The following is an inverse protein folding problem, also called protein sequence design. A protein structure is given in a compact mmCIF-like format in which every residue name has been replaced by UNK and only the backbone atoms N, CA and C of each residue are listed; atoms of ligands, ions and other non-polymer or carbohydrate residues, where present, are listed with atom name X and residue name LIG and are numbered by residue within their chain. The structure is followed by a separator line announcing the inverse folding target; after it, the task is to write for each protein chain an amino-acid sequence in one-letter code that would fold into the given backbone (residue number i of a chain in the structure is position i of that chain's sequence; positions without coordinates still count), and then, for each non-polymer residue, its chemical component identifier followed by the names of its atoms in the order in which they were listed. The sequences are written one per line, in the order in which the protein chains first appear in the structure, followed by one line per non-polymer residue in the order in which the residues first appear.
data_IF_766570494938
#
_entry.id   IF_766570494938
#
_cell.length_a   1.000
_cell.length_b   1.000
_cell.length_c   1.000
_cell.angle_alpha   90.00
_cell.angle_beta   90.00
_cell.angle_gamma   90.00
#
_symmetry.space_group_name_H-M   'P 1'
#
loop_
_entity.id
_entity.type
_entity.pdbx_description
1 polymer ?
#
# COMPACT_ATOMS: atom_id res chain seq x y z
N UNK A 1 -15.57 -17.17 20.01
CA UNK A 1 -17.01 -16.03 19.41
C UNK A 1 -16.89 -15.04 19.96
N UNK A 2 -17.64 -13.88 19.24
CA UNK A 2 -17.90 -12.19 19.82
C UNK A 2 -19.37 -11.82 18.64
N UNK A 3 -19.69 -10.52 18.99
CA UNK A 3 -20.20 -9.78 17.99
C UNK A 3 -19.58 -8.71 18.26
N UNK A 4 -19.71 -7.58 17.00
CA UNK A 4 -19.64 -6.49 16.99
C UNK A 4 -20.66 -5.39 16.43
N UNK A 5 -21.18 -4.39 17.22
CA UNK A 5 -21.91 -3.11 15.97
C UNK A 5 -21.22 -1.87 16.27
N UNK A 6 -20.56 -1.48 14.82
CA UNK A 6 -19.87 -0.22 14.69
C UNK A 6 -21.53 0.76 13.75
N UNK A 7 -21.21 2.09 14.61
CA UNK A 7 -22.39 3.14 14.07
C UNK A 7 -21.36 3.81 14.01
N UNK A 8 -21.69 4.41 12.23
CA UNK A 8 -20.88 5.89 11.70
C UNK A 8 -22.40 6.94 10.99
N UNK A 9 -22.22 7.99 11.56
CA UNK A 9 -22.35 8.97 11.25
C UNK A 9 -21.98 10.40 10.82
N UNK A 10 -21.91 11.02 9.36
CA UNK A 10 -21.26 11.87 9.24
C UNK A 10 -22.04 12.94 8.14
N UNK A 11 -21.89 14.26 8.79
CA UNK A 11 -22.06 14.96 7.53
C UNK A 11 -20.78 15.52 6.62
N UNK A 12 -21.21 15.72 5.85
CA UNK A 12 -20.28 17.04 4.90
C UNK A 12 -21.04 17.95 4.48
N UNK A 13 -20.30 19.07 4.60
CA UNK A 13 -20.64 20.48 3.95
C UNK A 13 -19.44 20.85 3.09
N UNK A 14 -19.99 21.03 1.52
CA UNK A 14 -18.37 22.00 1.05
C UNK A 14 -19.30 23.14 0.81
N UNK A 15 -18.39 24.67 0.74
CA UNK A 15 -19.45 25.73 -0.24
C UNK A 15 -18.10 26.45 -0.48
N UNK A 16 -18.53 26.94 -1.46
CA UNK A 16 -16.89 27.40 -2.49
C UNK A 16 -17.95 28.76 -3.40
N UNK A 17 -16.71 30.12 -3.70
CA UNK A 17 -17.14 31.13 -3.63
C UNK A 17 -17.03 30.68 -5.31
N UNK A 18 -16.48 30.11 -5.98
CA UNK A 18 -16.76 29.96 -7.44
C UNK A 18 -17.85 29.95 -7.98
N UNK A 19 -18.82 30.41 -8.91
CA UNK A 19 -19.96 30.09 -9.55
C UNK A 19 -20.39 29.20 -10.39
N UNK A 20 -19.12 28.51 -10.95
CA UNK A 20 -19.15 27.31 -11.73
C UNK A 20 -19.55 26.10 -10.97
N UNK A 21 -19.12 25.88 -9.67
CA UNK A 21 -18.98 24.28 -8.68
C UNK A 21 -20.02 25.06 -8.02
N UNK A 22 -20.88 24.01 -7.81
CA UNK A 22 -22.25 23.91 -6.61
C UNK A 22 -21.99 23.97 -5.49
N UNK A 23 -22.48 24.47 -4.53
CA UNK A 23 -22.30 23.98 -3.21
C UNK A 23 -22.93 22.29 -2.97
N UNK A 24 -22.41 21.64 -1.58
CA UNK A 24 -22.85 20.40 -2.03
C UNK A 24 -22.57 19.93 -0.10
N UNK A 25 -24.11 19.24 -0.09
CA UNK A 25 -24.37 19.35 1.86
C UNK A 25 -24.87 17.38 1.53
N UNK A 26 -24.17 16.86 1.88
CA UNK A 26 -24.55 15.36 2.04
C UNK A 26 -24.08 14.61 3.84
N UNK A 27 -25.05 13.74 3.52
CA UNK A 27 -25.10 12.84 4.54
C UNK A 27 -24.98 11.43 4.55
N UNK A 28 -24.07 10.78 5.48
CA UNK A 28 -23.60 9.39 5.33
C UNK A 28 -23.82 8.51 6.68
N UNK A 29 -24.50 7.77 7.15
CA UNK A 29 -25.04 6.77 7.80
C UNK A 29 -24.64 5.27 7.15
N UNK A 30 -23.77 5.02 8.38
CA UNK A 30 -23.15 3.32 7.95
C UNK A 30 -23.20 2.39 9.57
N UNK A 31 -24.34 1.42 9.56
CA UNK A 31 -24.15 0.37 10.75
C UNK A 31 -23.49 -0.79 9.95
N UNK A 32 -22.83 -0.98 11.04
CA UNK A 32 -22.13 -2.40 10.85
C UNK A 32 -22.68 -3.47 11.72
N UNK A 33 -23.23 -4.53 11.45
CA UNK A 33 -23.16 -5.55 12.20
C UNK A 33 -22.71 -6.97 12.22
N UNK A 34 -21.22 -7.15 13.14
CA UNK A 34 -20.77 -8.72 12.95
C UNK A 34 -21.13 -9.54 14.07
N UNK A 35 -21.19 -10.66 13.81
CA UNK A 35 -20.89 -12.22 14.41
C UNK A 35 -19.40 -13.04 13.83
N UNK A 36 -18.84 -13.61 15.11
CA UNK A 36 -17.71 -14.17 14.21
C UNK A 36 -17.43 -15.40 15.40
N UNK A 37 -16.40 -16.75 15.14
CA UNK A 37 -15.44 -17.06 15.49
C UNK A 37 -14.85 -18.14 15.06
N UNK A 38 -13.65 -18.22 16.22
CA UNK A 38 -12.19 -18.44 15.77
C UNK A 38 -12.21 -20.23 16.53
N UNK A 39 -11.21 -20.89 15.98
CA UNK A 39 -10.82 -22.51 16.35
C UNK A 39 -9.43 -22.12 16.09
N UNK A 40 -8.63 -22.76 16.96
CA UNK A 40 -7.72 -22.72 16.91
C UNK A 40 -7.14 -23.93 17.95
N UNK A 41 -6.06 -25.04 17.44
CA UNK A 41 -5.62 -26.32 17.11
C UNK A 41 -4.44 -26.71 17.23
N UNK A 42 -3.86 -27.32 18.08
CA UNK A 42 -2.18 -27.59 17.59
C UNK A 42 -2.60 -29.00 17.16
N UNK A 43 -2.47 -29.84 16.22
CA UNK A 43 -2.21 -30.89 15.83
C UNK A 43 -1.03 -31.80 15.38
N UNK A 44 -0.69 -33.26 15.67
CA UNK A 44 0.34 -33.73 15.56
C UNK A 44 1.60 -33.31 14.33
N UNK A 45 0.80 -32.88 13.42
CA UNK A 45 1.60 -32.18 12.17
C UNK A 45 1.73 -30.35 12.18
N UNK A 46 0.84 -29.73 12.93
CA UNK A 46 1.15 -28.13 13.22
C UNK A 46 0.15 -27.72 14.22
N UNK A 47 0.06 -26.62 13.48
CA UNK A 47 -1.01 -25.60 14.26
C UNK A 47 -2.08 -25.23 13.06
N UNK A 48 -3.54 -25.18 13.35
CA UNK A 48 -4.63 -25.08 12.65
C UNK A 48 -5.23 -23.77 13.57
N UNK A 49 -5.61 -23.19 12.14
CA UNK A 49 -6.63 -21.96 12.69
C UNK A 49 -7.64 -21.54 11.63
N UNK A 50 -8.67 -21.73 12.43
CA UNK A 50 -9.86 -22.00 11.55
C UNK A 50 -11.21 -20.35 12.01
N UNK A 51 -11.00 -19.46 11.33
CA UNK A 51 -11.96 -18.12 11.50
C UNK A 51 -13.17 -18.01 10.63
N UNK A 52 -14.54 -17.71 10.60
CA UNK A 52 -15.33 -17.23 10.52
C UNK A 52 -16.06 -15.93 10.40
N UNK A 53 -16.20 -14.89 10.13
CA UNK A 53 -17.14 -13.41 10.50
C UNK A 53 -18.26 -13.42 9.49
N UNK A 54 -18.98 -13.19 9.72
CA UNK A 54 -20.26 -13.01 8.86
C UNK A 54 -20.58 -11.13 9.32
N UNK A 55 -20.73 -10.21 8.41
CA UNK A 55 -20.85 -8.72 8.70
C UNK A 55 -22.12 -8.88 7.26
N UNK A 56 -23.18 -7.39 8.42
CA UNK A 56 -24.00 -7.04 7.32
C UNK A 56 -23.96 -5.59 7.65
N UNK A 57 -23.61 -5.06 6.96
CA UNK A 57 -23.79 -3.55 6.53
C UNK A 57 -24.67 -2.65 6.07
N UNK A 58 -25.12 -1.78 6.09
CA UNK A 58 -26.61 -0.95 6.11
C UNK A 58 -25.58 0.33 5.39
N UNK A 59 -25.28 0.80 4.17
CA UNK A 59 -25.34 2.11 4.12
C UNK A 59 -26.75 2.82 3.40
N UNK A 60 -25.81 4.24 3.66
CA UNK A 60 -27.18 5.70 3.23
C UNK A 60 -26.32 6.36 2.91
N UNK A 61 -26.19 7.06 1.83
CA UNK A 61 -25.84 8.42 1.31
C UNK A 61 -27.14 8.96 0.95
N UNK A 62 -27.21 10.50 1.20
CA UNK A 62 -28.33 11.40 1.16
C UNK A 62 -27.23 12.61 1.00
N UNK A 63 -27.95 13.43 -0.22
CA UNK A 63 -27.22 14.40 -0.65
C UNK A 63 -28.71 15.31 -0.99
N UNK A 64 -27.70 16.83 0.11
CA UNK A 64 -29.67 17.26 0.49
C UNK A 64 -29.87 18.16 -0.68
N UNK A 65 -29.07 18.51 -1.80
CA UNK A 65 -29.31 19.53 -2.80
C UNK A 65 -29.67 18.90 -3.83
N UNK A 66 -29.26 17.67 -4.42
CA UNK A 66 -30.11 16.44 -5.24
C UNK A 66 -30.44 15.12 -4.85
N UNK A 67 -31.63 14.67 -4.55
CA UNK A 67 -32.25 13.86 -3.97
C UNK A 67 -32.11 12.05 -5.24
N UNK A 68 -31.54 12.80 -6.62
CA UNK A 68 -30.94 11.77 -7.30
C UNK A 68 -29.35 10.85 -6.80
N UNK A 69 -28.98 11.68 -6.04
CA UNK A 69 -27.58 10.97 -5.79
C UNK A 69 -27.86 10.37 -4.50
N UNK A 70 -29.09 10.41 -3.90
CA UNK A 70 -29.81 8.63 -3.03
C UNK A 70 -29.26 7.65 -3.01
N UNK A 71 -28.84 7.20 -2.28
CA UNK A 71 -28.02 5.44 -2.01
C UNK A 71 -28.47 5.32 -0.60
N UNK A 72 -29.23 3.71 -1.17
CA UNK A 72 -29.72 2.82 0.30
C UNK A 72 -29.12 1.50 -0.14
N UNK A 73 -28.39 0.79 0.60
CA UNK A 73 -28.11 -0.56 0.13
C UNK A 73 -27.41 -1.13 1.55
N UNK A 74 -27.72 -2.63 1.68
CA UNK A 74 -27.59 -3.61 2.50
C UNK A 74 -26.96 -4.36 1.43
N UNK A 75 -25.53 -4.75 2.55
CA UNK A 75 -24.18 -6.08 1.91
C UNK A 75 -24.40 -6.78 2.75
N UNK A 76 -24.02 -8.04 2.60
CA UNK A 76 -24.06 -9.29 3.58
C UNK A 76 -22.86 -9.85 3.14
N UNK A 77 -21.72 -10.12 4.16
CA UNK A 77 -20.23 -10.94 3.74
C UNK A 77 -19.88 -11.69 4.82
N UNK A 78 -19.15 -12.78 4.02
CA UNK A 78 -18.74 -14.05 4.72
C UNK A 78 -17.31 -13.41 4.47
N UNK A 79 -16.15 -13.87 5.65
CA UNK A 79 -14.95 -13.76 5.95
C UNK A 79 -14.11 -15.09 6.40
N UNK A 80 -14.50 -15.85 5.57
CA UNK A 80 -13.31 -17.23 6.07
C UNK A 80 -11.73 -16.73 6.26
N UNK A 81 -11.47 -17.64 7.55
CA UNK A 81 -10.01 -17.10 7.25
C UNK A 81 -9.25 -18.58 7.74
N UNK A 82 -8.47 -19.01 6.94
CA UNK A 82 -7.84 -20.52 7.38
C UNK A 82 -6.13 -20.54 7.56
N UNK A 83 -5.64 -20.92 8.78
CA UNK A 83 -4.16 -20.81 8.70
C UNK A 83 -3.40 -21.92 8.98
N UNK A 84 -2.17 -22.68 8.56
CA UNK A 84 -1.51 -23.86 8.74
C UNK A 84 -0.48 -23.57 9.01
N UNK A 85 0.44 -23.96 9.82
CA UNK A 85 1.80 -23.24 10.53
C UNK A 85 2.47 -24.99 10.74
N UNK A 86 3.82 -25.35 10.55
CA UNK A 86 4.61 -26.35 10.59
C UNK A 86 5.73 -26.37 10.90
N UNK A 87 6.85 -26.98 11.60
CA UNK A 87 7.80 -27.15 11.69
C UNK A 87 8.06 -28.39 11.49
N UNK A 88 9.14 -28.73 9.93
CA UNK A 88 9.68 -30.03 10.05
C UNK A 88 11.19 -29.95 9.93
N UNK A 89 11.87 -30.39 10.94
CA UNK A 89 12.96 -29.79 11.28
C UNK A 89 13.62 -28.49 11.57
N UNK A 90 14.60 -27.42 10.82
CA UNK A 90 14.68 -26.61 10.42
C UNK A 90 13.93 -25.53 9.75
N UNK A 91 12.78 -26.13 8.75
CA UNK A 91 12.19 -25.58 8.34
C UNK A 91 10.59 -25.23 8.95
N UNK A 92 10.65 -23.93 9.16
CA UNK A 92 9.12 -23.64 9.11
C UNK A 92 8.24 -23.22 7.78
N UNK A 93 7.12 -23.59 8.06
CA UNK A 93 6.42 -23.46 6.76
C UNK A 93 4.69 -22.72 6.83
N UNK A 94 3.97 -21.89 6.54
CA UNK A 94 2.65 -21.74 6.42
C UNK A 94 1.69 -21.48 5.48
N UNK A 95 1.10 -21.60 5.57
CA UNK A 95 0.13 -21.75 4.88
C UNK A 95 -1.55 -20.82 5.01
N UNK A 96 -2.01 -19.94 4.28
CA UNK A 96 -2.77 -19.16 5.28
C UNK A 96 -4.26 -18.92 3.57
N UNK A 97 -5.20 -18.88 3.77
CA UNK A 97 -5.86 -17.89 2.96
C UNK A 97 -7.02 -17.04 3.67
N UNK A 98 -7.60 -16.23 3.36
CA UNK A 98 -8.46 -15.71 4.03
C UNK A 98 -9.27 -14.02 2.98
N UNK A 99 -10.28 -13.77 3.33
CA UNK A 99 -10.98 -13.14 2.21
C UNK A 99 -11.19 -11.69 3.24
N UNK A 100 -10.99 -10.51 2.86
CA UNK A 100 -10.96 -9.58 3.71
C UNK A 100 -11.41 -8.38 3.06
N UNK A 101 -12.43 -7.27 3.66
CA UNK A 101 -12.88 -6.16 3.15
C UNK A 101 -11.93 -4.76 3.02
N UNK A 102 -12.22 -4.07 1.98
CA UNK A 102 -11.56 -2.58 2.23
C UNK A 102 -12.72 -1.61 1.92
N UNK A 103 -13.23 -0.97 2.64
CA UNK A 103 -14.17 -0.35 2.78
C UNK A 103 -13.84 1.26 2.02
N UNK A 104 -14.63 2.04 1.19
CA UNK A 104 -14.38 3.30 0.78
C UNK A 104 -13.95 4.33 1.80
N UNK A 105 -13.28 4.87 1.56
CA UNK A 105 -12.93 6.27 2.60
C UNK A 105 -13.93 7.08 2.51
N UNK A 106 -14.74 7.50 3.48
CA UNK A 106 -15.89 8.60 3.85
C UNK A 106 -15.38 9.59 2.75
N UNK A 107 -14.32 10.13 2.56
CA UNK A 107 -14.01 11.41 1.72
C UNK A 107 -13.93 10.94 -0.15
N UNK A 108 -13.90 9.51 -0.44
CA UNK A 108 -14.25 9.32 -1.41
C UNK A 108 -15.78 8.66 -1.98
N UNK A 109 -16.32 8.99 -0.82
CA UNK A 109 -18.02 8.19 -1.05
C UNK A 109 -18.45 10.07 -1.27
N UNK A 110 -17.83 11.17 -1.28
CA UNK A 110 -18.94 12.59 -1.50
C UNK A 110 -18.92 12.93 -2.77
N UNK A 111 -20.25 13.54 -2.84
CA UNK A 111 -20.23 14.28 -4.38
C UNK A 111 -20.06 15.40 -3.68
N UNK A 112 -19.32 16.13 -3.92
CA UNK A 112 -19.06 17.66 -4.41
C UNK A 112 -17.92 17.62 -5.23
N UNK A 113 -16.93 18.44 -5.95
CA UNK A 113 -16.39 18.42 -6.93
C UNK A 113 -15.66 19.50 -6.12
N UNK A 114 -14.40 19.31 -6.13
CA UNK A 114 -13.30 20.45 -6.11
C UNK A 114 -12.35 21.28 -7.20
N UNK A 115 -12.15 22.24 -6.61
CA UNK A 115 -11.00 22.62 -7.54
C UNK A 115 -9.92 22.52 -6.99
N UNK A 116 -8.97 21.70 -7.92
CA UNK A 116 -7.48 21.97 -7.64
C UNK A 116 -6.77 22.77 -8.18
N UNK A 117 -6.94 22.99 -9.54
CA UNK A 117 -6.27 23.99 -10.28
C UNK A 117 -7.52 23.91 -11.51
N UNK A 118 -6.85 25.07 -12.50
CA UNK A 118 -7.67 25.75 -13.97
C UNK A 118 -7.61 24.57 -14.58
N UNK A 119 -7.03 23.20 -14.83
CA UNK A 119 -6.86 22.13 -15.79
C UNK A 119 -7.38 20.86 -15.04
N UNK A 120 -7.74 21.27 -13.55
CA UNK A 120 -8.10 19.85 -12.83
C UNK A 120 -9.14 19.95 -11.68
N UNK A 121 -9.82 19.34 -11.74
CA UNK A 121 -11.06 19.37 -10.79
C UNK A 121 -10.90 17.20 -10.19
N UNK A 122 -11.66 17.69 -8.89
CA UNK A 122 -11.43 16.41 -8.07
C UNK A 122 -12.96 16.37 -7.55
N UNK A 123 -13.72 14.66 -7.12
CA UNK A 123 -14.78 14.47 -6.97
C UNK A 123 -14.55 13.11 -6.22
N UNK A 124 -15.45 13.12 -5.23
CA UNK A 124 -15.44 11.36 -5.08
C UNK A 124 -16.78 10.72 -5.81
N UNK A 125 -17.16 9.39 -5.14
CA UNK A 125 -18.60 8.90 -5.67
C UNK A 125 -18.93 8.14 -4.64
N UNK A 126 -19.88 8.41 -4.11
CA UNK A 126 -21.04 8.02 -3.31
C UNK A 126 -21.07 5.75 -3.84
N UNK A 127 -21.40 6.16 -5.02
CA UNK A 127 -21.87 4.73 -5.91
C UNK A 127 -20.19 3.81 -5.07
N UNK A 128 -19.79 4.06 -4.69
CA UNK A 128 -18.74 2.83 -4.15
C UNK A 128 -18.79 1.63 -3.49
N UNK A 129 -18.68 0.48 -4.00
CA UNK A 129 -19.00 -0.51 -3.60
C UNK A 129 -17.40 -0.89 -2.38
N UNK A 130 -17.43 -1.85 -1.03
CA UNK A 130 -16.40 -2.47 -1.10
C UNK A 130 -15.97 -3.35 -1.45
N UNK A 131 -14.41 -3.52 -1.59
CA UNK A 131 -13.57 -4.11 -2.10
C UNK A 131 -13.36 -5.17 -1.35
N UNK A 132 -13.62 -6.27 -2.44
CA UNK A 132 -13.40 -7.65 -0.98
C UNK A 132 -11.92 -8.52 -2.13
N UNK A 133 -11.00 -8.78 -0.99
CA UNK A 133 -9.74 -9.46 -1.22
C UNK A 133 -10.03 -10.72 -0.64
N UNK A 134 -9.80 -12.04 -1.62
CA UNK A 134 -9.15 -13.33 -1.64
C UNK A 134 -7.88 -13.17 -1.24
N UNK A 135 -6.99 -13.85 -0.26
CA UNK A 135 -6.03 -13.88 -0.17
C UNK A 135 -5.00 -14.61 0.17
N UNK A 136 -4.20 -15.71 -0.68
CA UNK A 136 -3.63 -16.98 -0.06
C UNK A 136 -2.36 -16.97 -0.28
N UNK A 137 -1.69 -16.95 0.64
CA UNK A 137 -0.37 -17.09 0.98
C UNK A 137 0.73 -18.08 1.18
N UNK A 138 2.02 -18.31 0.75
CA UNK A 138 2.91 -19.25 1.45
C UNK A 138 3.72 -18.93 1.91
N UNK A 139 4.32 -18.86 2.97
CA UNK A 139 5.47 -18.89 3.66
C UNK A 139 6.66 -19.61 4.11
N UNK A 140 8.11 -20.05 4.05
CA UNK A 140 9.00 -21.10 4.16
C UNK A 140 9.92 -19.78 4.61
N UNK A 141 10.85 -21.05 5.87
CA UNK A 141 11.90 -20.11 6.39
C UNK A 141 12.79 -21.79 6.51
N UNK A 142 13.96 -21.51 6.05
CA UNK A 142 14.84 -22.32 6.38
C UNK A 142 16.31 -21.92 6.57
N UNK A 143 16.68 -21.89 8.10
CA UNK A 143 17.85 -20.90 8.90
C UNK A 143 17.81 -19.46 8.09
N UNK A 144 18.29 -18.95 7.40
CA UNK A 144 18.75 -17.60 6.87
C UNK A 144 18.22 -17.39 5.86
N UNK A 145 17.67 -17.88 5.28
CA UNK A 145 16.76 -18.18 3.66
C UNK A 145 15.12 -18.10 4.16
N UNK A 146 13.93 -17.41 3.69
CA UNK A 146 12.89 -17.44 3.70
C UNK A 146 12.70 -16.79 2.29
N UNK A 147 11.38 -17.38 1.95
CA UNK A 147 10.64 -17.12 0.98
C UNK A 147 9.30 -17.28 0.70
N UNK A 148 8.56 -16.31 -0.05
CA UNK A 148 6.86 -16.09 0.45
C UNK A 148 6.29 -15.86 -1.15
N UNK A 149 5.32 -16.56 -1.46
CA UNK A 149 4.03 -16.49 -2.56
C UNK A 149 2.56 -16.37 -1.92
N UNK A 150 2.11 -15.14 -2.26
CA UNK A 150 1.02 -14.35 -2.13
C UNK A 150 0.46 -14.31 -3.62
N UNK A 151 -0.90 -14.78 -3.51
CA UNK A 151 -1.71 -14.40 -4.35
C UNK A 151 -2.86 -13.99 -3.76
N UNK A 152 -3.83 -12.78 -4.89
CA UNK A 152 -4.33 -12.10 -4.54
C UNK A 152 -5.56 -12.37 -5.61
N UNK A 153 -6.88 -12.48 -5.23
CA UNK A 153 -8.28 -11.72 -6.47
C UNK A 153 -9.08 -10.65 -5.34
N UNK A 154 -8.75 -9.63 -6.46
CA UNK A 154 -8.98 -8.13 -5.77
C UNK A 154 -10.60 -7.98 -6.59
N UNK A 155 -11.92 -8.27 -5.68
CA UNK A 155 -12.91 -7.97 -6.60
C UNK A 155 -13.46 -6.54 -6.12
N UNK A 156 -14.13 -5.41 -6.84
CA UNK A 156 -14.85 -4.36 -6.95
C UNK A 156 -13.71 -3.40 -6.43
N UNK A 157 -12.38 -3.59 -7.04
CA UNK A 157 -11.29 -2.75 -6.73
C UNK A 157 -11.72 -1.58 -7.25
N UNK A 158 -10.96 -0.69 -6.04
CA UNK A 158 -11.27 1.01 -5.89
C UNK A 158 -9.95 1.74 -6.42
N UNK A 159 -10.02 2.02 -7.49
CA UNK A 159 -8.90 2.69 -8.15
C UNK A 159 -8.83 4.28 -8.45
N UNK A 160 -8.49 5.28 -8.58
CA UNK A 160 -8.52 6.54 -9.44
C UNK A 160 -8.60 6.57 -10.52
N UNK A 161 -9.44 7.10 -11.36
CA UNK A 161 -9.58 7.44 -12.15
C UNK A 161 -10.03 9.00 -12.75
N UNK A 162 -9.47 8.58 -14.13
CA UNK A 162 -9.39 10.43 -14.45
C UNK A 162 -9.93 10.27 -16.57
N UNK A 163 -10.79 11.38 -16.10
CA UNK A 163 -11.60 11.25 -17.44
C UNK A 163 -11.63 12.99 -18.00
N UNK A 164 -11.91 13.41 -19.44
CA UNK A 164 -12.21 14.73 -19.55
C UNK A 164 -13.39 15.64 -18.92
N UNK A 165 -13.47 16.73 -18.56
CA UNK A 165 -14.73 17.27 -18.25
C UNK A 165 -14.54 18.61 -18.93
N UNK A 166 -15.87 18.92 -19.49
CA UNK A 166 -15.91 19.68 -20.95
C UNK A 166 -14.77 19.91 -21.39
N UNK A 167 -14.98 20.54 -22.64
CA UNK A 167 -14.57 20.76 -23.57
C UNK A 167 -12.80 21.49 -24.06
N UNK A 168 -12.75 22.20 -22.99
CA UNK A 168 -11.11 23.02 -22.65
C UNK A 168 -10.22 22.32 -22.13
N UNK A 169 -10.65 21.07 -22.07
CA UNK A 169 -9.16 20.17 -21.75
C UNK A 169 -8.44 20.20 -19.91
N UNK A 170 -10.24 20.23 -19.55
CA UNK A 170 -9.97 20.02 -17.82
C UNK A 170 -10.36 18.50 -18.09
N UNK A 171 -9.62 18.36 -16.86
CA UNK A 171 -9.47 16.78 -16.12
C UNK A 171 -9.99 16.95 -14.95
N UNK A 172 -11.55 15.52 -14.84
CA UNK A 172 -11.76 15.41 -13.63
C UNK A 172 -11.44 13.95 -13.28
N UNK A 173 -10.72 14.11 -11.92
CA UNK A 173 -10.37 13.08 -11.22
C UNK A 173 -10.98 12.77 -9.99
N UNK A 174 -12.05 11.47 -10.37
CA UNK A 174 -12.65 10.97 -9.56
C UNK A 174 -12.55 9.27 -9.24
N UNK A 175 -13.01 8.36 -8.87
CA UNK A 175 -13.09 6.63 -8.23
C UNK A 175 -14.10 5.85 -8.43
N UNK A 176 -13.59 4.70 -9.17
CA UNK A 176 -14.80 4.09 -9.61
C UNK A 176 -13.87 2.27 -9.02
N UNK A 177 -15.31 1.51 -8.89
CA UNK A 177 -14.91 0.25 -9.06
C UNK A 177 -14.68 -0.97 -10.48
N UNK A 178 -13.95 -1.21 -10.51
CA UNK A 178 -13.50 -2.22 -11.46
C UNK A 178 -14.15 -3.21 -11.87
N UNK A 179 -15.26 -3.38 -12.53
CA UNK A 179 -16.12 -4.67 -12.40
C UNK A 179 -15.32 -5.83 -12.70
N UNK A 180 -14.23 -6.02 -13.34
CA UNK A 180 -13.62 -7.43 -13.41
C UNK A 180 -12.81 -7.47 -11.94
N UNK A 181 -12.83 -8.68 -11.81
CA UNK A 181 -11.73 -8.96 -10.93
C UNK A 181 -10.20 -8.79 -11.17
N UNK A 182 -9.54 -8.50 -10.20
CA UNK A 182 -7.83 -7.76 -10.63
C UNK A 182 -6.96 -9.29 -9.85
N UNK A 183 -6.42 -10.14 -10.34
CA UNK A 183 -5.46 -11.07 -9.80
C UNK A 183 -4.05 -10.48 -9.83
N UNK A 184 -3.53 -10.90 -8.89
CA UNK A 184 -2.13 -10.51 -8.74
C UNK A 184 -1.14 -12.01 -7.76
N UNK A 185 0.04 -11.72 -8.15
CA UNK A 185 0.70 -13.19 -7.68
C UNK A 185 1.85 -12.23 -7.38
N UNK A 186 2.65 -12.20 -6.08
CA UNK A 186 4.04 -11.88 -5.73
C UNK A 186 4.62 -13.05 -5.05
N UNK A 187 5.95 -13.32 -5.77
CA UNK A 187 7.36 -14.19 -4.92
C UNK A 187 7.93 -13.42 -4.45
N UNK A 188 9.06 -13.97 -3.44
CA UNK A 188 10.00 -13.04 -2.93
C UNK A 188 10.64 -14.18 -2.08
N UNK A 189 12.14 -13.94 -2.11
CA UNK A 189 13.23 -14.56 -1.70
C UNK A 189 13.93 -13.70 -0.91
N UNK A 190 14.26 -14.03 -0.18
CA UNK A 190 15.37 -13.09 1.43
C UNK A 190 15.66 -14.07 1.96
N UNK A 191 17.46 -13.55 1.70
CA UNK A 191 18.47 -14.25 2.56
C UNK A 191 18.83 -12.81 3.70
N UNK A 192 19.09 -13.47 4.55
CA UNK A 192 19.48 -12.61 5.44
C UNK A 192 20.33 -12.92 6.41
N UNK A 193 21.54 -12.81 7.15
CA UNK A 193 21.96 -13.72 7.92
C UNK A 193 23.63 -12.48 8.30
N UNK A 194 24.47 -12.28 9.81
CA UNK A 194 25.37 -12.11 10.53
C UNK A 194 26.36 -13.34 10.03
N UNK A 195 27.21 -12.76 9.08
CA UNK A 195 29.15 -13.73 8.74
C UNK A 195 30.02 -12.93 9.75
N UNK A 196 30.06 -12.98 10.74
CA UNK A 196 31.49 -12.05 11.70
C UNK A 196 30.68 -10.68 11.80
N UNK A 197 31.80 -9.92 10.56
CA UNK A 197 31.32 -8.27 10.84
C UNK A 197 30.65 -7.99 9.66
N UNK A 198 30.23 -9.02 8.47
CA UNK A 198 29.21 -8.46 7.29
C UNK A 198 28.45 -8.87 7.80
N UNK A 199 26.86 -8.09 7.09
CA UNK A 199 25.35 -8.22 7.57
C UNK A 199 25.08 -8.39 6.52
N UNK A 200 24.69 -8.84 5.16
CA UNK A 200 24.00 -9.20 4.49
C UNK A 200 22.76 -9.15 4.44
N UNK A 201 21.90 -8.56 3.55
CA UNK A 201 20.24 -8.67 3.52
C UNK A 201 19.90 -8.79 1.72
N UNK A 202 19.42 -9.41 1.21
CA UNK A 202 19.04 -10.03 -0.07
C UNK A 202 17.48 -10.35 -0.51
N UNK A 203 16.96 -9.40 -1.03
CA UNK A 203 15.39 -10.13 -2.09
C UNK A 203 15.71 -9.65 -3.16
N UNK A 204 15.45 -10.75 -3.52
CA UNK A 204 14.52 -11.01 -5.13
C UNK A 204 13.45 -11.09 -4.65
N UNK A 205 12.76 -10.98 -5.86
CA UNK A 205 11.46 -11.18 -5.91
C UNK A 205 10.70 -10.35 -7.32
N UNK A 206 9.39 -11.43 -7.53
CA UNK A 206 8.40 -11.03 -8.66
C UNK A 206 7.17 -10.60 -8.11
N UNK A 207 6.59 -9.61 -8.97
CA UNK A 207 5.28 -8.57 -8.97
C UNK A 207 4.61 -8.79 -9.94
N UNK A 208 3.33 -9.88 -10.25
CA UNK A 208 2.53 -9.48 -11.25
C UNK A 208 0.89 -9.47 -11.25
N UNK A 209 0.51 -8.40 -11.58
CA UNK A 209 -1.14 -8.06 -12.02
C UNK A 209 -1.27 -8.58 -13.47
N UNK A 210 -2.62 -8.95 -13.33
CA UNK A 210 -3.59 -9.47 -14.57
C UNK A 210 -4.86 -8.30 -14.20
N UNK A 211 -5.17 -7.13 -14.93
CA UNK A 211 -5.80 -5.96 -15.10
C UNK A 211 -6.19 -5.69 -16.95
N UNK A 212 -7.52 -5.92 -17.24
CA UNK A 212 -7.94 -5.28 -18.50
C UNK A 212 -9.65 -4.75 -17.78
N UNK A 213 -9.27 -3.85 -18.83
CA UNK A 213 -10.54 -2.61 -19.16
C UNK A 213 -10.64 -2.14 -19.90
N UNK A 214 -11.77 -1.72 -20.67
CA UNK A 214 -12.50 -1.35 -21.99
C UNK A 214 -12.57 0.34 -21.47
N UNK A 215 -11.31 1.50 -22.45
CA UNK A 215 -11.79 2.40 -22.64
C UNK A 215 -12.10 3.18 -23.63
N UNK A 216 -13.28 4.09 -23.28
CA UNK A 216 -13.79 5.09 -24.53
C UNK A 216 -12.47 5.60 -25.46
N UNK A 217 -12.68 5.23 -27.02
CA UNK A 217 -11.28 5.32 -27.64
C UNK A 217 -12.16 5.92 -28.99
N UNK A 218 -12.26 6.94 -29.20
CA UNK A 218 -13.27 7.18 -30.46
C UNK A 218 -12.25 6.97 -31.93
N UNK A 219 -11.17 6.73 -31.59
CA UNK A 219 -10.58 6.18 -32.94
C UNK A 219 -10.34 4.86 -33.25
N UNK A 220 -10.91 4.04 -32.41
CA UNK A 220 -11.88 2.62 -32.74
C UNK A 220 -13.33 2.74 -33.28
N UNK A 221 -13.44 1.55 -34.11
CA UNK A 221 -14.14 1.23 -34.90
C UNK A 221 -15.87 1.06 -33.58
N UNK A 222 -15.14 0.41 -32.61
CA UNK A 222 -15.72 0.08 -32.07
C UNK A 222 -16.64 1.23 -31.14
N UNK A 223 -15.71 2.57 -30.78
CA UNK A 223 -16.12 2.99 -30.16
C UNK A 223 -14.72 2.92 -28.58
N UNK A 224 -14.40 1.80 -28.26
CA UNK A 224 -13.77 1.41 -27.36
C UNK A 224 -12.52 0.48 -27.63
N UNK A 225 -11.97 0.22 -26.90
CA UNK A 225 -10.46 0.01 -26.46
C UNK A 225 -10.25 -0.78 -25.34
N UNK A 226 -9.35 -2.20 -25.27
CA UNK A 226 -9.30 -2.88 -24.48
C UNK A 226 -7.71 -2.91 -23.95
N UNK A 227 -7.27 -2.23 -22.77
CA UNK A 227 -6.20 -1.87 -22.44
C UNK A 227 -5.78 -3.07 -21.49
N UNK A 228 -4.38 -3.89 -21.04
CA UNK A 228 -4.02 -4.82 -20.40
C UNK A 228 -2.57 -4.33 -19.40
N UNK A 229 -2.82 -4.28 -18.21
CA UNK A 229 -2.02 -3.98 -17.47
C UNK A 229 -1.43 -5.08 -16.92
N UNK A 230 -0.46 -5.97 -17.07
CA UNK A 230 0.01 -7.12 -16.68
C UNK A 230 1.29 -7.15 -17.15
N UNK A 231 2.54 -6.13 -17.13
CA UNK A 231 3.79 -6.35 -16.67
C UNK A 231 3.85 -6.31 -15.34
N UNK A 232 5.13 -7.30 -15.00
CA UNK A 232 5.38 -7.88 -14.19
C UNK A 232 6.56 -7.01 -13.54
N UNK A 233 6.34 -6.42 -12.71
CA UNK A 233 7.51 -6.16 -12.10
C UNK A 233 8.35 -6.87 -11.24
N UNK A 234 9.85 -7.12 -11.71
CA UNK A 234 11.18 -7.64 -11.03
C UNK A 234 11.60 -6.67 -9.84
N UNK A 235 12.17 -6.91 -8.75
CA UNK A 235 12.55 -6.12 -7.51
C UNK A 235 13.98 -7.33 -7.12
N UNK A 236 14.57 -6.52 -6.68
CA UNK A 236 15.88 -6.97 -6.43
C UNK A 236 16.62 -5.51 -5.57
N UNK A 237 16.69 -6.37 -3.87
CA UNK A 237 17.21 -5.60 -3.15
C UNK A 237 18.28 -5.83 -2.80
N UNK A 238 19.64 -5.35 -2.66
CA UNK A 238 20.66 -6.09 -1.48
C UNK A 238 21.06 -4.93 -0.91
N UNK A 239 20.98 -5.33 0.48
CA UNK A 239 21.68 -4.42 1.77
C UNK A 239 23.34 -5.34 2.07
N UNK A 240 23.84 -4.28 2.44
CA UNK A 240 25.50 -4.51 2.87
C UNK A 240 25.66 -3.68 4.04
N UNK A 241 25.63 -4.39 5.01
CA UNK A 241 26.20 -3.51 6.31
C UNK A 241 27.64 -4.26 6.97
N UNK A 242 29.02 -3.45 7.41
CA UNK A 242 30.22 -4.22 8.01
C UNK A 242 30.11 -3.42 9.11
N UNK A 243 30.16 -4.32 10.25
CA UNK A 243 31.00 -3.67 11.37
C UNK A 243 32.21 -4.13 11.50
N UNK A 244 33.14 -2.84 11.75
CA UNK A 244 34.82 -3.37 11.85
C UNK A 244 34.69 -3.24 13.47
N UNK A 245 35.92 -4.54 14.00
CA UNK A 245 35.92 -4.52 15.42
C UNK A 245 36.39 -3.43 16.29
N UNK A 246 35.70 -3.12 17.09
CA UNK A 246 36.31 -2.39 17.99
C UNK A 246 37.32 -2.79 19.23
N UNK A 247 38.03 -1.69 19.65
CA UNK A 247 39.06 -2.18 20.79
C UNK A 247 38.52 -2.57 22.28
N UNK A 248 37.00 -1.89 22.11
CA UNK A 248 36.16 -2.40 23.44
C UNK A 248 35.65 -3.84 23.18
N UNK A 249 35.36 -4.24 24.88
CA UNK A 249 35.27 -5.24 25.30
C UNK A 249 33.96 -6.38 25.49
N UNK A 250 32.84 -4.88 24.32
CA UNK A 250 31.72 -5.34 23.83
C UNK A 250 31.55 -6.33 22.50
N UNK A 251 32.79 -6.10 21.55
CA UNK A 251 32.66 -6.81 20.68
C UNK A 251 32.38 -5.87 19.41
N UNK A 252 31.79 -4.47 20.09
CA UNK A 252 30.95 -4.11 18.77
C UNK A 252 31.94 -2.81 18.39
N UNK A 253 31.77 -2.95 16.71
CA UNK A 253 32.81 -1.55 15.86
C UNK A 253 32.50 -0.61 16.04
N UNK A 254 33.48 0.50 15.86
CA UNK A 254 33.69 1.55 16.38
C UNK A 254 32.92 2.66 14.96
N UNK A 255 33.16 1.55 14.16
CA UNK A 255 32.90 1.83 12.54
C UNK A 255 32.00 1.21 12.08
N UNK A 256 31.21 1.63 11.52
CA UNK A 256 29.97 0.40 10.13
C UNK A 256 30.13 1.31 9.03
N UNK A 257 29.89 0.48 7.84
CA UNK A 257 30.20 0.95 6.30
C UNK A 257 28.62 0.29 5.96
N UNK A 258 27.84 1.18 4.91
CA UNK A 258 26.55 0.45 4.24
C UNK A 258 26.96 0.36 3.17
N UNK A 259 25.92 -0.82 2.26
CA UNK A 259 26.01 -0.18 1.12
C UNK A 259 24.22 -1.13 0.83
N UNK A 260 23.98 0.10 -0.11
CA UNK A 260 22.21 -0.26 -0.33
C UNK A 260 22.19 0.08 -1.88
N UNK A 261 21.28 -1.13 -2.25
CA UNK A 261 21.11 -1.04 -3.92
C UNK A 261 19.48 -1.53 -3.61
N UNK A 262 19.09 -0.53 -3.90
CA UNK A 262 17.31 -1.29 -4.81
C UNK A 262 17.06 -0.98 -5.63
N UNK A 263 16.43 -2.17 -6.56
CA UNK A 263 15.87 -2.35 -8.00
C UNK A 263 15.25 -2.47 -8.57
N UNK A 264 13.99 -1.85 -9.15
CA UNK A 264 12.52 -2.08 -9.46
C UNK A 264 12.78 -2.24 -11.17
N UNK A 265 12.19 -3.17 -12.24
CA UNK A 265 11.79 -3.10 -13.73
C UNK A 265 10.99 -2.01 -13.59
N UNK A 266 10.88 -1.57 -14.57
CA UNK A 266 9.71 -1.03 -15.48
C UNK A 266 8.28 -2.10 -14.69
N UNK A 267 7.05 -1.48 -14.99
CA UNK A 267 5.96 -2.48 -14.53
C UNK A 267 4.62 -2.09 -14.62
N UNK A 268 3.31 -2.63 -14.46
CA UNK A 268 1.93 -1.94 -14.35
C UNK A 268 1.66 -2.46 -12.47
N UNK A 269 1.30 -1.03 -12.46
CA UNK A 269 0.29 -1.45 -11.10
C UNK A 269 -0.66 -0.90 -10.94
N UNK A 270 -1.91 -1.11 -10.66
CA UNK A 270 -3.14 -0.65 -10.91
C UNK A 270 -3.96 -0.02 -12.23
N UNK A 271 -4.25 0.93 -12.55
CA UNK A 271 -4.44 1.01 -13.98
C UNK A 271 -3.18 2.15 -14.77
N UNK A 272 -2.17 2.28 -13.80
CA UNK A 272 -1.02 2.91 -14.50
C UNK A 272 0.23 2.01 -14.78
N UNK A 273 1.06 2.73 -15.90
CA UNK A 273 2.30 1.98 -16.23
C UNK A 273 3.01 2.99 -15.24
N UNK A 274 4.46 1.87 -14.82
CA UNK A 274 5.69 2.91 -14.39
C UNK A 274 6.76 2.54 -15.27
N UNK A 275 7.08 3.35 -16.47
CA UNK A 275 7.28 3.39 -17.76
C UNK A 275 9.17 3.29 -17.57
N UNK A 276 9.35 3.41 -16.42
CA UNK A 276 11.33 3.35 -16.37
C UNK A 276 11.53 2.47 -15.16
N UNK A 277 12.67 2.09 -15.05
CA UNK A 277 13.50 1.40 -13.83
C UNK A 277 13.48 2.75 -12.92
N UNK A 278 13.26 1.98 -11.71
CA UNK A 278 14.05 2.82 -10.75
C UNK A 278 14.97 2.31 -9.97
N UNK A 279 16.53 2.67 -9.85
CA UNK A 279 18.01 2.27 -9.27
C UNK A 279 18.44 3.44 -8.29
N UNK A 280 17.88 2.56 -7.08
CA UNK A 280 18.66 3.41 -5.81
C UNK A 280 19.96 3.01 -5.09
N UNK A 281 20.61 3.41 -5.69
CA UNK A 281 22.34 3.17 -4.81
C UNK A 281 22.51 3.87 -3.74
N UNK A 282 22.86 3.93 -2.69
CA UNK A 282 22.99 4.50 -1.07
C UNK A 282 24.14 3.67 -0.81
N UNK A 283 25.26 4.56 0.26
CA UNK A 283 26.15 4.43 0.74
C UNK A 283 26.27 5.29 2.41
N UNK A 284 26.51 4.90 3.09
CA UNK A 284 26.90 5.32 4.66
C UNK A 284 28.32 5.15 4.99
N UNK A 285 29.21 6.45 5.86
CA UNK A 285 29.79 5.20 6.99
C UNK A 285 29.31 6.37 8.36
N UNK A 286 29.48 5.74 9.42
CA UNK A 286 29.33 5.72 10.78
C UNK A 286 30.56 5.59 11.65
N UNK A 287 30.81 6.23 12.05
CA UNK A 287 31.49 6.00 13.78
C UNK A 287 30.82 6.36 14.97
N UNK A 288 30.71 5.00 15.88
CA UNK A 288 30.71 5.92 16.99
C UNK A 288 31.38 5.93 18.29
N UNK A 289 31.50 6.73 19.19
CA UNK A 289 32.12 7.43 20.49
C UNK A 289 31.51 6.91 21.57
N UNK A 290 32.37 7.18 22.43
CA UNK A 290 31.95 7.36 24.14
C UNK A 290 31.43 5.81 24.69
N UNK A 291 31.63 5.68 25.84
CA UNK A 291 30.77 4.82 26.43
C UNK A 291 29.28 4.61 26.00
N UNK A 292 28.66 3.01 25.61
CA UNK A 292 27.29 2.64 25.20
C UNK A 292 27.04 3.47 23.68
N UNK A 293 28.61 3.65 22.83
CA UNK A 293 27.91 4.37 21.66
C UNK A 293 27.23 5.33 21.74
N UNK A 294 27.20 6.65 23.04
CA UNK A 294 26.42 7.51 23.41
C UNK A 294 26.67 8.46 21.90
N UNK A 295 27.35 8.90 21.07
CA UNK A 295 27.87 9.60 20.30
C UNK A 295 27.82 9.07 19.24
N UNK A 296 27.58 9.19 17.94
CA UNK A 296 27.39 8.92 16.63
C UNK A 296 27.26 9.71 15.66
N UNK A 297 28.04 9.87 14.80
CA UNK A 297 28.21 10.98 13.34
C UNK A 297 28.48 9.54 12.50
N UNK A 298 27.10 9.97 11.62
CA UNK A 298 27.21 9.17 10.03
C UNK A 298 27.11 10.07 8.81
N UNK A 299 27.86 9.92 8.04
CA UNK A 299 27.59 10.58 6.22
C UNK A 299 27.07 9.44 5.78
N UNK A 300 26.08 10.08 4.78
CA UNK A 300 25.52 9.01 3.97
C UNK A 300 25.33 9.60 2.54
N UNK A 301 24.99 9.43 2.09
CA UNK A 301 24.95 9.37 0.32
C UNK A 301 23.91 8.58 -0.15
N UNK A 302 22.41 9.23 -0.74
CA UNK A 302 21.38 8.72 -1.45
C UNK A 302 21.51 8.54 -3.03
N UNK A 303 20.82 8.03 -3.72
CA UNK A 303 20.58 7.63 -5.16
C UNK A 303 21.97 8.38 -5.93
N UNK A 304 23.11 7.73 -5.52
CA UNK A 304 24.23 8.09 -6.07
C UNK A 304 23.94 8.07 -7.74
N UNK A 305 23.21 8.06 -8.49
CA UNK A 305 23.22 7.82 -9.51
C UNK A 305 22.16 8.58 -9.89
N UNK A 306 21.63 9.21 -9.42
CA UNK A 306 20.03 10.23 -9.80
C UNK A 306 18.84 9.51 -10.67
N UNK A 307 18.87 7.77 -9.87
CA UNK A 307 17.82 7.40 -10.82
C UNK A 307 16.71 6.58 -9.32
N UNK A 308 16.32 7.02 -8.56
CA UNK A 308 15.71 7.00 -8.00
C UNK A 308 14.22 7.42 -7.71
N UNK A 309 14.06 7.43 -9.10
CA UNK A 309 12.41 7.73 -9.39
C UNK A 309 11.53 7.09 -10.67
N UNK A 310 10.86 7.47 -10.40
CA UNK A 310 9.28 6.97 -10.97
C UNK A 310 9.22 7.64 -12.72
N UNK A 311 8.58 7.12 -13.78
CA UNK A 311 8.07 7.70 -14.69
C UNK A 311 6.47 7.10 -14.90
N UNK A 312 5.26 7.89 -15.00
CA UNK A 312 4.13 7.15 -14.69
C UNK A 312 3.16 7.74 -15.88
N UNK A 313 2.51 7.10 -16.68
CA UNK A 313 1.94 7.32 -17.50
C UNK A 313 0.47 6.49 -17.13
N UNK A 314 -0.64 7.48 -17.43
CA UNK A 314 -2.35 6.62 -17.68
C UNK A 314 -2.73 6.60 -18.69
N UNK A 315 -3.11 5.32 -19.15
CA UNK A 315 -4.21 6.03 -20.82
C UNK A 315 -5.54 5.99 -20.21
N UNK A 316 -6.02 6.98 -20.82
CA UNK A 316 -7.65 7.60 -20.86
C UNK A 316 -8.23 7.31 -21.79
N UNK A 317 -7.41 6.84 -22.70
CA UNK A 317 -8.37 6.92 -24.35
C UNK A 317 -8.10 7.55 -25.18
N UNK A 318 -8.51 8.87 -25.34
CA UNK A 318 -8.15 9.91 -25.74
C UNK A 318 -6.71 10.69 -25.88
N UNK A 319 -6.72 10.96 -24.65
CA UNK A 319 -5.05 11.04 -24.16
C UNK A 319 -4.05 10.30 -23.45
N UNK A 320 -3.02 10.51 -22.80
CA UNK A 320 -2.49 9.94 -22.02
C UNK A 320 -2.05 10.99 -21.14
N UNK A 321 -1.77 10.52 -19.38
CA UNK A 321 -1.12 11.33 -18.87
C UNK A 321 -0.01 11.20 -18.20
N UNK A 322 0.72 11.92 -18.35
CA UNK A 322 2.51 11.22 -17.89
C UNK A 322 2.91 12.41 -17.12
N UNK A 323 3.20 12.02 -16.06
CA UNK A 323 4.23 12.48 -14.85
C UNK A 323 5.32 11.64 -14.82
N UNK A 324 6.35 12.51 -15.20
CA UNK A 324 7.57 12.10 -14.38
C UNK A 324 8.63 12.40 -13.11
N UNK A 325 9.66 11.95 -13.03
CA UNK A 325 10.43 12.39 -11.72
C UNK A 325 9.71 12.38 -10.47
N UNK A 326 8.87 11.63 -10.05
CA UNK A 326 7.85 11.22 -9.11
C UNK A 326 8.53 10.07 -8.15
N UNK A 327 8.64 10.39 -6.76
CA UNK A 327 8.81 10.01 -5.76
C UNK A 327 7.96 8.85 -4.79
N UNK A 328 8.33 7.53 -5.73
CA UNK A 328 7.14 6.40 -4.68
C UNK A 328 5.50 6.46 -5.41
N UNK A 329 4.86 5.61 -4.50
CA UNK A 329 3.73 6.01 -4.81
C UNK A 329 2.39 6.83 -5.01
N UNK A 330 3.22 7.54 -3.65
CA UNK A 330 2.62 9.03 -3.22
C UNK A 330 2.45 10.24 -3.73
N UNK A 331 3.32 10.04 -5.19
CA UNK A 331 3.26 10.92 -6.49
C UNK A 331 4.03 12.13 -5.78
N UNK A 332 4.72 12.27 -4.91
CA UNK A 332 5.51 13.74 -4.31
C UNK A 332 6.13 13.68 -5.37
N UNK A 333 6.95 14.60 -5.22
CA UNK A 333 8.11 15.34 -5.98
C UNK A 333 9.51 14.66 -5.72
N UNK A 334 9.96 14.74 -6.67
CA UNK A 334 11.29 13.59 -6.56
C UNK A 334 12.33 14.48 -5.65
N UNK A 335 12.68 13.49 -4.52
CA UNK A 335 13.68 14.58 -4.14
C UNK A 335 15.71 14.23 -5.04
N UNK A 336 16.33 14.84 -5.25
CA UNK A 336 17.24 14.43 -6.34
C UNK A 336 18.29 14.07 -5.07
N UNK A 337 19.43 13.83 -5.50
CA UNK A 337 20.74 12.90 -4.73
C UNK A 337 20.99 14.11 -3.33
N UNK A 338 20.93 13.29 -2.25
CA UNK A 338 21.11 14.23 -1.25
C UNK A 338 22.79 13.53 -0.25
N UNK A 339 23.83 14.40 0.15
CA UNK A 339 24.10 13.82 1.19
C UNK A 339 24.20 14.56 2.13
N UNK A 340 23.67 13.55 3.31
CA UNK A 340 23.19 14.08 4.74
C UNK A 340 24.77 13.66 5.82
N UNK A 341 24.75 14.51 7.03
CA UNK A 341 25.32 14.64 7.88
C UNK A 341 24.94 14.47 9.42
N UNK A 342 24.43 13.40 9.87
CA UNK A 342 23.76 13.10 10.93
C UNK A 342 24.33 12.59 12.45
N UNK A 343 24.45 13.56 13.29
CA UNK A 343 25.33 13.49 14.60
C UNK A 343 24.23 13.57 15.97
N UNK A 344 24.35 12.16 16.34
CA UNK A 344 23.51 11.80 17.44
C UNK A 344 24.29 11.51 18.46
N UNK A 345 23.55 12.48 19.95
CA UNK A 345 23.67 11.64 21.08
C UNK A 345 22.82 11.55 22.04
N UNK A 346 23.06 10.75 22.60
CA UNK A 346 21.92 9.94 23.96
C UNK A 346 22.56 10.52 25.18
N UNK A 347 21.67 11.24 25.49
CA UNK A 347 21.83 11.68 26.82
C UNK A 347 20.63 11.22 27.93
N UNK A 348 21.39 10.53 29.22
CA UNK A 348 20.63 9.79 30.22
C UNK A 348 19.65 8.68 29.65
N UNK A 349 20.09 7.55 28.65
CA UNK A 349 19.66 6.39 28.20
C UNK A 349 18.97 5.30 29.47
N UNK A 350 17.78 6.17 30.02
CA UNK A 350 16.99 5.19 30.80
C UNK A 350 16.20 4.54 29.67
N UNK A 351 15.53 3.12 30.66
CA UNK A 351 14.73 2.41 29.68
C UNK A 351 13.59 2.97 28.83
N UNK A 352 13.07 3.46 27.89
CA UNK A 352 12.13 3.76 27.38
C UNK A 352 10.46 2.64 28.07
N UNK A 353 9.89 3.01 28.55
CA UNK A 353 8.78 2.69 29.19
C UNK A 353 8.00 2.22 27.70
N UNK A 354 7.65 0.53 27.71
CA UNK A 354 6.83 0.29 25.61
C UNK A 354 5.20 1.32 26.79
N UNK A 355 4.36 2.31 25.94
CA UNK A 355 3.26 2.27 26.26
C UNK A 355 2.60 2.00 25.19
N UNK A 356 2.02 0.45 25.54
CA UNK A 356 1.29 -0.01 24.25
C UNK A 356 -0.06 1.34 23.44
N UNK A 357 -0.27 0.95 21.85
CA UNK A 357 -1.10 1.68 21.26
C UNK A 357 -2.62 1.33 21.93
N UNK A 358 -3.05 2.12 22.49
CA UNK A 358 -4.52 1.74 22.54
C UNK A 358 -5.48 1.75 21.72
N UNK A 359 -6.58 0.90 22.07
CA UNK A 359 -7.66 0.72 21.09
C UNK A 359 -8.32 1.83 20.51
N UNK A 360 -8.66 1.44 19.42
CA UNK A 360 -9.30 2.69 18.35
C UNK A 360 -8.73 3.16 17.09
N UNK A 361 -7.23 2.37 17.16
CA UNK A 361 -6.72 3.32 15.51
C UNK A 361 -7.19 2.84 14.36
N UNK A 362 -7.85 1.97 13.77
CA UNK A 362 -8.69 1.49 12.79
C UNK A 362 -9.72 2.91 12.24
N UNK A 363 -10.80 2.96 13.46
CA UNK A 363 -11.74 4.21 13.35
C UNK A 363 -10.51 5.60 13.07
N UNK A 364 -9.47 5.92 13.49
CA UNK A 364 -8.85 6.69 13.35
C UNK A 364 -8.35 6.74 12.13
N UNK A 365 -7.88 5.77 11.53
CA UNK A 365 -7.33 5.49 10.00
C UNK A 365 -8.51 6.01 8.96
N UNK A 366 -9.44 5.45 9.11
CA UNK A 366 -10.43 6.26 7.94
C UNK A 366 -11.20 7.53 8.43
N UNK A 367 -10.55 8.53 9.09
CA UNK A 367 -11.40 9.63 9.22
C UNK A 367 -9.95 10.44 8.15
#
# INVERSE_FOLDING_TARGET
AGAAVDIVKRNNEYTIDQKEIADDRSKVNENTYAVFVEYGTMTPYGMLNLGLRYEHVDFEFKNLFDASQNINRGQDHLYPTVSFGTQIKEVQASLSYSVKTRRPNYRLLRSNIEYNNRYTLSTGNPKLKNEINNQAAINMRWRFLSMSVNYQNQQNGIYDWTHPYGEDGTVMFDWVNFDKPIHSLGTFVNVTNTWGHWTPSYTVGLQKQWLSFDLDDPRETSGKRTVKYNKPMYIVNAYNAWRLPSRRDDGFGAWQFELNSEFLSDFHWGNAEVANCYWNLSCAIQKSWLENDALSVRLAVNDIFGKAHHNVRIDLGNYVMSQTHINGVERSIYDPQTVSLTVRYKFNATKSKYRGTGAGNEIKARM
#
